data_IF_588151034715
#
_entry.id   IF_588151034715
#
_cell.length_a   1.000
_cell.length_b   1.000
_cell.length_c   1.000
_cell.angle_alpha   90.00
_cell.angle_beta   90.00
_cell.angle_gamma   90.00
#
_symmetry.space_group_name_H-M   'P 1'
#
loop_
_entity.id
_entity.type
_entity.pdbx_description
1 polymer ?
#
# COMPACT_ATOMS: atom_id res chain seq x y z
N UNK A 1 -10.52 26.76 -8.65
CA UNK A 1 -11.35 25.86 -8.86
C UNK A 1 -10.75 24.61 -8.66
N UNK A 2 -11.51 24.64 -7.34
CA UNK A 2 -10.70 22.83 -6.63
C UNK A 2 -12.03 22.06 -6.64
N UNK A 3 -12.53 21.56 -7.37
CA UNK A 3 -13.71 20.72 -7.67
C UNK A 3 -13.36 19.10 -7.38
N UNK A 4 -12.06 19.04 -8.35
CA UNK A 4 -11.40 17.63 -8.97
C UNK A 4 -10.95 16.83 -8.20
N UNK A 5 -10.11 17.28 -6.51
CA UNK A 5 -9.61 16.93 -6.03
C UNK A 5 -10.27 15.68 -5.09
N UNK A 6 -11.32 15.76 -4.88
CA UNK A 6 -12.32 14.90 -3.84
C UNK A 6 -12.42 14.09 -4.98
N UNK A 7 -13.05 13.80 -6.11
CA UNK A 7 -12.90 12.68 -6.27
C UNK A 7 -12.24 11.78 -6.23
N UNK A 8 -11.29 11.92 -6.57
CA UNK A 8 -9.52 10.44 -6.15
C UNK A 8 -9.59 10.54 -4.31
N UNK A 9 -10.29 11.20 -3.54
CA UNK A 9 -10.21 11.07 -1.93
C UNK A 9 -10.77 9.46 -2.18
N UNK A 10 -10.22 8.39 -1.31
CA UNK A 10 -11.43 7.55 -1.14
C UNK A 10 -11.27 7.06 0.45
N UNK A 11 -12.48 6.95 0.99
CA UNK A 11 -12.74 6.31 1.88
C UNK A 11 -12.62 4.64 2.20
N UNK A 12 -11.76 3.73 3.07
CA UNK A 12 -12.43 2.42 2.76
C UNK A 12 -12.07 1.75 4.53
N UNK A 13 -13.05 1.10 4.36
CA UNK A 13 -12.38 0.08 5.59
C UNK A 13 -11.74 -1.26 5.47
N UNK A 14 -10.87 -1.45 6.78
CA UNK A 14 -9.93 -2.75 5.93
C UNK A 14 -10.42 -3.07 7.47
N UNK A 15 -10.35 -4.56 7.39
CA UNK A 15 -10.74 -5.62 8.62
C UNK A 15 -9.81 -6.15 8.72
N UNK A 16 -9.23 -7.01 9.89
CA UNK A 16 -8.38 -7.75 10.25
C UNK A 16 -8.55 -9.11 11.08
N UNK A 17 -7.68 -10.22 10.50
CA UNK A 17 -8.55 -11.36 11.40
C UNK A 17 -8.48 -11.55 12.50
N UNK A 18 -9.25 -12.08 13.19
CA UNK A 18 -9.65 -12.36 14.48
C UNK A 18 -8.09 -13.21 15.24
N UNK A 19 -7.78 -14.25 14.86
CA UNK A 19 -6.87 -15.02 15.40
C UNK A 19 -5.77 -14.61 14.80
N UNK A 20 -5.30 -13.63 15.10
CA UNK A 20 -3.77 -13.41 15.37
C UNK A 20 -2.42 -12.91 16.11
N UNK A 21 -1.43 -13.36 16.11
CA UNK A 21 -0.50 -13.03 16.89
C UNK A 21 -0.76 -11.74 18.12
N UNK A 22 -0.71 -10.32 17.05
CA UNK A 22 -1.06 -9.18 17.45
C UNK A 22 -2.69 -8.77 17.28
N UNK A 23 -3.02 -8.46 18.86
CA UNK A 23 -4.29 -8.43 19.10
C UNK A 23 -4.88 -7.21 18.59
N UNK A 24 -3.92 -5.77 17.96
CA UNK A 24 -4.52 -4.60 17.94
C UNK A 24 -3.85 -4.08 16.43
N UNK A 25 -3.83 -5.43 15.38
CA UNK A 25 -3.58 -5.14 14.20
C UNK A 25 -3.72 -3.76 13.72
N UNK A 26 -5.26 -3.18 13.96
CA UNK A 26 -5.12 -1.64 13.20
C UNK A 26 -4.51 -0.85 13.47
N UNK A 27 -4.38 -1.23 15.06
CA UNK A 27 -3.60 0.25 15.90
C UNK A 27 -1.95 0.07 14.96
N UNK A 28 -1.50 -1.06 15.08
CA UNK A 28 -0.06 -1.48 13.98
C UNK A 28 -0.13 -1.55 12.66
N UNK A 29 -0.98 -1.59 11.92
CA UNK A 29 -0.99 -1.02 10.69
C UNK A 29 -1.02 0.69 10.46
N UNK A 30 -2.18 1.42 11.20
CA UNK A 30 -2.33 2.69 11.61
C UNK A 30 -0.38 3.30 11.44
N UNK A 31 -0.01 2.91 12.19
CA UNK A 31 1.42 2.76 12.41
C UNK A 31 2.31 2.78 11.00
N UNK A 32 2.26 1.78 10.42
CA UNK A 32 2.65 1.22 9.26
C UNK A 32 2.66 2.29 8.14
N UNK A 33 1.24 2.67 8.18
CA UNK A 33 0.75 3.75 6.91
C UNK A 33 0.99 4.85 7.40
N UNK A 34 1.20 5.98 8.45
CA UNK A 34 1.65 7.47 8.70
C UNK A 34 2.31 7.75 8.07
N UNK A 35 3.41 6.97 7.32
CA UNK A 35 4.53 7.63 6.22
C UNK A 35 4.40 7.56 4.74
N UNK A 36 3.25 6.48 4.50
CA UNK A 36 2.91 6.13 3.53
C UNK A 36 2.41 7.53 2.42
N UNK A 37 3.17 8.16 1.35
CA UNK A 37 2.50 8.64 0.14
C UNK A 37 1.38 8.48 -0.15
N UNK A 38 0.49 9.10 -0.59
CA UNK A 38 -1.14 9.47 -1.12
C UNK A 38 -1.70 8.62 0.13
N UNK A 39 -1.46 8.18 1.43
CA UNK A 39 -2.41 8.06 2.89
C UNK A 39 -2.50 9.17 3.26
N UNK A 40 -3.78 9.67 3.49
CA UNK A 40 -3.92 11.17 4.31
C UNK A 40 -4.44 10.98 5.01
N UNK A 41 -4.94 10.11 5.61
CA UNK A 41 -5.62 9.95 6.66
C UNK A 41 -5.92 8.30 7.57
N UNK A 42 -5.26 7.78 8.91
CA UNK A 42 -5.72 6.55 9.34
C UNK A 42 -6.47 6.27 10.11
N UNK A 43 -7.41 6.00 10.81
CA UNK A 43 -8.19 6.11 12.36
C UNK A 43 -8.60 4.69 12.41
N UNK A 44 -8.06 4.25 13.51
CA UNK A 44 -8.40 2.78 14.33
C UNK A 44 -9.25 2.88 14.53
N UNK A 45 -10.27 2.40 14.34
CA UNK A 45 -11.72 2.43 15.12
C UNK A 45 -12.35 1.19 15.89
N UNK A 46 -11.43 0.19 15.80
CA UNK A 46 -11.24 -1.03 16.91
C UNK A 46 -9.76 -2.00 16.74
N UNK A 47 -10.08 -2.69 17.70
CA UNK A 47 -8.30 -3.04 16.96
C UNK A 47 -8.36 -4.13 16.23
N UNK A 48 -9.43 -4.43 15.80
CA UNK A 48 -9.19 -5.23 14.41
C UNK A 48 -10.15 -4.55 12.63
N UNK A 49 -10.64 -3.29 13.02
CA UNK A 49 -11.52 -2.12 12.18
C UNK A 49 -9.98 -0.86 12.01
N UNK A 50 -9.49 -0.46 10.87
CA UNK A 50 -9.16 0.44 10.55
C UNK A 50 -9.79 1.04 9.16
N UNK A 51 -10.14 2.39 9.70
CA UNK A 51 -10.43 3.21 8.52
C UNK A 51 -9.74 3.96 7.40
N UNK A 52 -8.86 3.95 6.35
CA UNK A 52 -8.18 4.75 5.89
C UNK A 52 -8.55 5.69 5.02
N UNK A 53 -8.19 6.84 4.88
CA UNK A 53 -8.26 7.51 3.71
C UNK A 53 -7.22 7.85 2.56
N UNK A 54 -7.11 8.12 1.31
CA UNK A 54 -6.04 8.43 0.54
C UNK A 54 -6.51 8.49 -0.33
N UNK A 55 -5.54 9.58 -1.67
CA UNK A 55 -5.87 9.76 -2.95
C UNK A 55 -5.35 8.62 -4.07
N UNK A 56 -6.53 8.40 -4.27
CA UNK A 56 -6.60 6.92 -5.57
C UNK A 56 -5.25 7.36 -6.48
N UNK A 57 -4.38 7.84 -6.90
CA UNK A 57 -3.45 8.38 -7.88
C UNK A 57 -1.94 8.11 -7.22
N UNK A 58 -2.19 8.32 -6.24
CA UNK A 58 -0.91 8.19 -5.53
C UNK A 58 -0.62 6.40 -4.92
N UNK A 59 -2.14 6.01 -4.64
CA UNK A 59 -2.10 4.63 -4.06
C UNK A 59 -3.30 4.29 -3.94
N UNK A 60 -3.17 2.66 -4.31
CA UNK A 60 -4.66 2.21 -4.32
C UNK A 60 -4.71 1.44 -3.11
N UNK A 61 -6.20 1.08 -2.93
CA UNK A 61 -6.36 -0.36 -1.94
C UNK A 61 -5.98 -1.54 -2.07
N UNK A 62 -5.72 -1.88 -2.84
CA UNK A 62 -5.18 -2.94 -3.35
C UNK A 62 -3.57 -2.75 -2.68
N UNK A 63 -2.85 -1.98 -3.08
CA UNK A 63 -1.58 -1.55 -2.66
C UNK A 63 -0.96 -1.54 -1.07
N UNK A 64 -2.02 -0.61 -0.52
CA UNK A 64 -2.58 -0.68 0.54
C UNK A 64 -1.95 -1.90 1.51
N UNK A 65 -3.63 -2.99 0.62
CA UNK A 65 -3.54 -3.94 1.36
C UNK A 65 -2.37 -5.35 1.36
N UNK A 66 -1.81 -5.34 -0.10
CA UNK A 66 -0.75 -5.92 0.02
C UNK A 66 0.78 -5.42 0.62
N UNK A 67 0.80 -4.34 1.00
CA UNK A 67 1.90 -3.72 1.83
C UNK A 67 1.57 -4.16 3.38
N UNK A 68 0.62 -3.75 3.66
CA UNK A 68 0.05 -4.36 5.41
C UNK A 68 0.39 -6.40 5.13
N UNK A 69 -0.14 -6.78 4.52
CA UNK A 69 0.07 -8.28 3.95
C UNK A 69 1.54 -8.54 4.38
N UNK A 70 2.84 -8.09 3.42
CA UNK A 70 4.09 -8.35 3.24
C UNK A 70 4.48 -7.69 4.67
N UNK A 71 4.01 -7.19 5.38
CA UNK A 71 4.41 -6.70 7.23
C UNK A 71 3.57 -7.48 7.83
N UNK A 72 3.20 -8.62 7.45
CA UNK A 72 2.50 -9.59 8.59
C UNK A 72 1.16 -9.74 8.98
N UNK A 73 0.24 -8.54 8.72
CA UNK A 73 -0.95 -8.16 9.34
C UNK A 73 -1.72 -9.31 8.40
N UNK A 74 -2.99 -9.50 9.06
CA UNK A 74 -3.71 -10.47 8.36
C UNK A 74 -5.13 -9.82 8.15
N UNK A 75 -5.57 -9.78 6.92
CA UNK A 75 -6.69 -9.32 6.23
C UNK A 75 -7.93 -9.88 6.29
N UNK A 76 -9.36 -10.04 6.88
CA UNK A 76 -10.40 -10.52 7.12
C UNK A 76 -10.91 -10.98 5.63
N UNK A 77 -10.76 -12.58 5.84
CA UNK A 77 -10.84 -13.16 4.21
C UNK A 77 -12.62 -13.95 4.06
N UNK A 78 -13.31 -13.50 4.86
CA UNK A 78 -15.09 -13.92 4.68
C UNK A 78 -15.26 -13.59 3.35
N UNK A 79 -16.22 -13.72 3.18
CA UNK A 79 -17.56 -13.61 1.94
C UNK A 79 -17.34 -12.08 1.50
N UNK A 80 -18.05 -11.19 2.42
CA UNK A 80 -18.48 -10.17 2.10
C UNK A 80 -17.27 -9.09 1.75
N UNK A 81 -16.59 -9.38 2.92
CA UNK A 81 -15.26 -8.22 2.82
C UNK A 81 -14.40 -9.01 1.64
N UNK A 82 -14.43 -9.96 1.02
CA UNK A 82 -13.92 -10.26 -0.59
C UNK A 82 -14.62 -9.45 -1.44
N UNK A 83 -15.94 -9.76 -1.34
CA UNK A 83 -16.78 -8.96 -2.57
C UNK A 83 -16.30 -7.47 -2.72
N UNK A 84 -16.98 -7.02 -1.08
CA UNK A 84 -16.19 -5.24 -1.26
C UNK A 84 -14.77 -4.95 -1.39
N UNK A 85 -13.72 -5.72 -1.37
CA UNK A 85 -12.28 -5.46 -1.99
C UNK A 85 -12.37 -5.57 -2.80
N UNK A 86 -13.12 -6.71 -3.74
CA UNK A 86 -13.08 -7.01 -5.60
C UNK A 86 -14.03 -5.79 -5.96
N UNK A 87 -14.91 -5.45 -5.54
CA UNK A 87 -15.44 -4.40 -5.90
C UNK A 87 -14.71 -2.65 -6.21
N UNK A 88 -14.14 -2.42 -5.11
CA UNK A 88 -13.36 -1.81 -4.46
C UNK A 88 -11.65 -1.56 -5.77
N UNK A 89 -11.66 -2.79 -5.93
CA UNK A 89 -10.15 -3.04 -7.12
C UNK A 89 -10.48 -2.37 -8.31
N UNK A 90 -11.59 -3.09 -8.41
CA UNK A 90 -12.53 -3.05 -10.18
C UNK A 90 -12.88 -1.35 -10.42
N UNK A 91 -13.27 -0.76 -9.17
CA UNK A 91 -13.56 0.87 -9.60
C UNK A 91 -12.43 1.40 -9.46
N UNK A 92 -11.87 1.66 -8.63
CA UNK A 92 -10.75 2.27 -8.38
C UNK A 92 -9.72 2.11 -9.68
N UNK A 93 -9.51 0.68 -10.73
CA UNK A 93 -8.76 0.54 -11.58
C UNK A 93 -9.13 1.57 -12.57
N UNK A 94 -10.74 1.28 -12.93
CA UNK A 94 -11.47 1.93 -13.62
C UNK A 94 -11.45 3.09 -13.63
N UNK A 95 -11.60 4.22 -12.42
CA UNK A 95 -11.17 5.69 -12.42
C UNK A 95 -9.75 5.88 -13.01
N UNK A 96 -8.49 5.70 -12.12
CA UNK A 96 -7.65 5.21 -12.69
C UNK A 96 -7.03 4.95 -14.25
N UNK A 97 -7.97 4.22 -14.85
CA UNK A 97 -7.62 4.12 -16.05
C UNK A 97 -8.27 5.25 -17.01
N UNK A 98 -9.58 5.46 -16.92
CA UNK A 98 -10.07 7.00 -17.41
C UNK A 98 -9.20 7.55 -17.27
N UNK A 99 -8.46 8.27 -16.20
CA UNK A 99 -7.83 9.35 -16.20
C UNK A 99 -6.30 9.27 -16.91
N UNK A 100 -6.03 7.94 -17.67
CA UNK A 100 -4.73 7.91 -18.38
C UNK A 100 -3.60 7.07 -17.35
N UNK A 101 -4.04 6.71 -16.63
CA UNK A 101 -3.57 6.43 -14.91
C UNK A 101 -3.23 4.77 -15.14
N UNK A 102 -3.24 3.97 -16.18
CA UNK A 102 -3.54 2.38 -16.28
C UNK A 102 -2.28 1.74 -15.65
N UNK A 103 -2.65 0.56 -14.86
CA UNK A 103 -1.72 -0.30 -14.68
C UNK A 103 -0.65 -0.46 -15.87
N UNK A 104 0.49 -0.08 -15.12
CA UNK A 104 1.64 0.26 -16.44
C UNK A 104 2.69 1.63 -16.05
N UNK A 105 2.30 2.56 -15.18
CA UNK A 105 3.24 3.90 -14.76
C UNK A 105 4.25 3.25 -13.87
N UNK A 106 5.22 2.82 -14.34
CA UNK A 106 6.39 1.81 -13.47
C UNK A 106 6.95 3.00 -12.44
N UNK A 107 6.19 4.10 -12.34
CA UNK A 107 6.90 4.55 -10.95
C UNK A 107 6.24 4.94 -9.50
N UNK A 108 5.06 4.41 -9.56
CA UNK A 108 4.65 4.27 -8.39
C UNK A 108 5.08 2.92 -7.60
N UNK A 109 4.82 1.70 -7.80
CA UNK A 109 5.58 0.47 -7.52
C UNK A 109 7.40 0.44 -7.49
N UNK A 110 8.12 1.11 -8.49
CA UNK A 110 9.13 1.15 -8.34
C UNK A 110 9.69 2.19 -7.21
N UNK A 111 9.35 3.38 -7.13
CA UNK A 111 9.86 4.18 -5.41
C UNK A 111 9.28 3.38 -4.64
N UNK A 112 8.46 2.28 -4.19
CA UNK A 112 8.36 1.68 -3.26
C UNK A 112 8.78 0.12 -2.85
N UNK A 113 9.44 -0.09 -4.15
CA UNK A 113 10.65 -1.55 -4.08
C UNK A 113 11.81 -0.58 -4.42
N UNK A 114 11.90 0.46 -5.33
CA UNK A 114 13.44 0.95 -4.83
C UNK A 114 13.80 1.64 -3.25
N UNK A 115 13.18 2.15 -2.74
CA UNK A 115 12.85 2.76 -1.27
C UNK A 115 13.50 1.30 -0.60
N UNK A 116 12.46 -0.21 -0.50
CA UNK A 116 12.95 -0.84 0.38
C UNK A 116 13.80 -1.38 -0.37
N UNK A 117 14.44 -2.08 -1.41
CA UNK A 117 16.17 -2.19 -2.09
C UNK A 117 16.62 -1.20 -1.49
N UNK A 118 16.67 -0.21 -1.56
CA UNK A 118 17.90 1.23 -0.67
C UNK A 118 17.76 0.59 0.93
N UNK A 119 16.69 0.86 1.49
CA UNK A 119 17.09 0.11 3.19
C UNK A 119 17.68 -1.34 3.71
N UNK A 120 17.46 -1.94 2.82
CA UNK A 120 17.58 -3.34 3.06
C UNK A 120 19.36 -3.86 2.64
N UNK A 121 19.94 -3.78 4.04
CA UNK A 121 21.55 -4.12 3.57
C UNK A 121 22.11 -5.49 2.80
N UNK A 122 22.20 -5.26 1.53
CA UNK A 122 22.69 -6.14 0.88
C UNK A 122 24.44 -6.58 0.67
N UNK A 123 24.46 -7.84 1.12
CA UNK A 123 25.89 -8.07 1.63
C UNK A 123 26.28 -8.76 -0.07
N UNK A 124 25.69 -8.90 -1.25
CA UNK A 124 25.93 -8.57 -2.29
C UNK A 124 26.04 -7.49 -2.95
N UNK A 125 26.49 -6.27 -2.64
CA UNK A 125 27.14 -4.92 -2.78
C UNK A 125 28.25 -5.12 -2.78
N UNK A 126 29.07 -5.65 -4.46
CA UNK A 126 30.07 -5.54 -4.53
C UNK A 126 30.72 -3.93 -4.34
N UNK A 127 31.85 -3.85 -3.40
CA UNK A 127 32.08 -2.93 -2.75
C UNK A 127 33.39 -2.43 -3.57
N UNK A 128 33.78 -3.12 -4.15
CA UNK A 128 35.05 -3.10 -5.20
C UNK A 128 35.11 -1.73 -6.28
N UNK A 129 36.68 -1.33 -5.83
CA UNK A 129 36.59 0.18 -6.65
C UNK A 129 36.48 -0.11 -7.94
N UNK A 130 35.49 0.66 -9.09
CA UNK A 130 35.55 0.17 -10.29
C UNK A 130 36.42 -0.28 -11.45
N UNK A 131 37.67 0.61 -10.73
CA UNK A 131 38.95 -0.13 -11.44
C UNK A 131 39.79 -1.59 -11.41
N UNK A 132 38.90 -2.12 -10.09
CA UNK A 132 39.15 -3.85 -10.89
C UNK A 132 38.50 -4.55 -10.92
N UNK A 133 37.80 -4.25 -11.69
CA UNK A 133 36.29 -5.01 -12.68
C UNK A 133 36.55 -5.68 -14.02
N UNK A 134 37.79 -4.50 -14.41
CA UNK A 134 38.10 -4.42 -15.78
C UNK A 134 39.51 -5.96 -16.28
N UNK A 135 39.58 -6.67 -14.97
CA UNK A 135 40.81 -7.74 -15.15
C UNK A 135 40.60 -8.94 -14.49
N UNK A 136 38.82 -9.27 -14.62
CA UNK A 136 38.28 -10.52 -14.54
C UNK A 136 37.81 -10.90 -15.65
#
# INVERSE_FOLDING_TARGET
MDIDGHEFIKHRSIHFVELHPDPNQAQTAALLLADVEGVMRVDPVDARHLQVTYHIMDITLEQIEVGLISMGLHIDNRLLYRLMRALHYYTEENQRAVRGCTKGNPNCTRNIFAKRYQSIDHHCRDHRPEHWRKYL
#
